data_IF_775252864568
#
_entry.id   IF_775252864568
#
_cell.length_a   1.000
_cell.length_b   1.000
_cell.length_c   1.000
_cell.angle_alpha   90.00
_cell.angle_beta   90.00
_cell.angle_gamma   90.00
#
_symmetry.space_group_name_H-M   'P 1'
#
loop_
_entity.id
_entity.type
_entity.pdbx_description
1 polymer ?
#
# COMPACT_ATOMS: atom_id res chain seq x y z
N UNK A 1 -3.74 4.86 21.84
CA UNK A 1 -2.75 5.22 21.04
C UNK A 1 -2.79 6.60 20.67
N UNK A 2 -1.79 7.56 20.61
CA UNK A 2 -1.78 9.22 20.47
C UNK A 2 -1.42 8.86 18.82
N UNK A 3 -2.71 9.57 17.82
CA UNK A 3 -2.67 9.60 16.15
C UNK A 3 -1.41 10.39 16.09
N UNK A 4 -0.38 10.50 15.94
CA UNK A 4 1.21 10.99 15.54
C UNK A 4 1.11 11.19 13.74
N UNK A 5 1.02 12.57 13.08
CA UNK A 5 1.29 12.38 11.88
C UNK A 5 2.71 12.81 11.59
N UNK A 6 3.23 12.35 10.40
CA UNK A 6 4.66 12.75 9.75
C UNK A 6 4.55 13.29 8.91
N UNK A 7 5.13 14.22 8.61
CA UNK A 7 5.12 15.00 7.10
C UNK A 7 6.18 15.06 6.95
N UNK A 8 7.15 14.70 5.63
CA UNK A 8 8.30 14.87 4.82
C UNK A 8 8.13 15.89 3.65
N UNK A 9 9.29 16.60 2.91
CA UNK A 9 9.09 17.61 1.71
C UNK A 9 10.32 17.23 1.55
N UNK A 10 10.72 17.24 -0.68
CA UNK A 10 11.45 16.60 -0.86
C UNK A 10 11.56 16.36 -2.39
N UNK A 11 11.95 16.20 -3.01
CA UNK A 11 12.26 15.78 -4.61
C UNK A 11 12.31 14.35 -4.81
N UNK A 12 13.10 13.65 -3.89
CA UNK A 12 13.52 11.96 -3.88
C UNK A 12 12.64 11.88 -3.26
N UNK A 13 11.42 10.63 -4.29
CA UNK A 13 10.67 10.15 -3.48
C UNK A 13 10.56 8.54 -2.16
N UNK A 14 12.25 8.13 -2.68
CA UNK A 14 12.65 7.26 -2.25
C UNK A 14 13.14 7.43 -0.54
N UNK A 15 14.18 8.55 -0.76
CA UNK A 15 14.58 8.62 0.57
C UNK A 15 13.47 9.63 1.38
N UNK A 16 12.31 10.03 0.60
CA UNK A 16 11.74 10.67 1.57
C UNK A 16 10.49 9.63 2.31
N UNK A 17 10.13 8.57 1.65
CA UNK A 17 9.58 7.41 1.88
C UNK A 17 10.61 6.73 2.87
N UNK A 18 11.67 6.86 2.84
CA UNK A 18 12.84 5.65 4.11
C UNK A 18 12.57 6.26 5.17
N UNK A 19 12.56 8.20 5.03
CA UNK A 19 12.81 9.05 5.90
C UNK A 19 11.04 8.85 6.88
N UNK A 20 10.23 8.83 6.57
CA UNK A 20 9.10 8.37 7.06
C UNK A 20 9.07 7.17 7.56
N UNK A 21 9.48 6.03 6.89
CA UNK A 21 9.37 4.58 7.80
C UNK A 21 10.22 4.62 8.98
N UNK A 22 11.32 5.56 8.94
CA UNK A 22 12.45 5.73 9.93
C UNK A 22 11.79 6.68 11.12
N UNK A 23 11.11 7.50 10.52
CA UNK A 23 10.44 8.48 11.81
C UNK A 23 9.17 7.72 12.89
N UNK A 24 8.64 6.75 11.68
CA UNK A 24 7.61 6.20 12.46
C UNK A 24 8.18 5.00 13.33
N UNK A 25 9.36 4.43 12.93
CA UNK A 25 10.00 3.34 13.14
C UNK A 25 9.38 1.62 13.01
N UNK A 26 8.85 1.99 11.83
CA UNK A 26 8.02 1.04 10.83
C UNK A 26 8.53 -0.49 11.41
N UNK A 27 9.91 -0.54 11.44
CA UNK A 27 10.40 -1.86 11.76
C UNK A 27 9.87 -2.66 13.20
N UNK A 28 10.23 -1.44 14.30
CA UNK A 28 9.63 -1.83 15.74
C UNK A 28 8.33 -1.68 15.80
N UNK A 29 7.63 -1.53 14.98
CA UNK A 29 6.34 -1.45 15.43
C UNK A 29 5.24 -2.41 14.17
N UNK A 30 6.32 -3.17 13.14
CA UNK A 30 5.63 -4.56 12.72
C UNK A 30 6.41 -5.81 13.58
N UNK A 31 7.64 -5.43 14.71
CA UNK A 31 7.74 -6.25 15.48
C UNK A 31 9.16 -7.70 14.91
N UNK A 32 7.86 -8.70 15.12
CA UNK A 32 8.41 -9.88 14.36
C UNK A 32 8.94 -10.21 13.23
N UNK A 33 9.90 -10.92 13.14
CA UNK A 33 10.33 -10.87 11.70
C UNK A 33 9.50 -11.92 10.72
N UNK A 34 8.66 -12.72 10.95
CA UNK A 34 7.91 -14.05 10.30
C UNK A 34 6.23 -13.05 10.37
N UNK A 35 6.10 -12.05 10.03
CA UNK A 35 4.87 -11.18 10.55
C UNK A 35 4.77 -11.11 9.51
N UNK A 36 2.93 -10.87 9.27
CA UNK A 36 2.42 -10.87 7.01
C UNK A 36 2.24 -9.75 7.51
N UNK A 37 2.79 -9.49 6.71
CA UNK A 37 2.91 -7.96 6.35
C UNK A 37 2.01 -7.49 4.64
N UNK A 38 1.21 -6.81 4.66
CA UNK A 38 0.09 -6.30 3.62
C UNK A 38 0.19 -5.13 3.33
N UNK A 39 1.06 -4.98 2.31
CA UNK A 39 0.35 -3.61 1.52
C UNK A 39 -0.52 -3.52 0.77
N UNK A 40 -1.37 -2.05 1.22
CA UNK A 40 -2.54 -2.13 0.24
C UNK A 40 -2.13 -0.65 -0.68
N UNK A 41 -1.61 -0.60 -1.69
CA UNK A 41 -1.78 0.59 -2.62
C UNK A 41 -3.37 0.64 -3.18
N UNK A 42 -3.56 2.03 -2.57
CA UNK A 42 -5.27 2.40 -3.10
C UNK A 42 -5.28 2.56 -4.30
N UNK A 43 -5.76 1.44 -5.68
CA UNK A 43 -5.59 1.70 -7.07
C UNK A 43 -6.57 3.12 -7.25
N UNK A 44 -6.38 4.14 -7.08
CA UNK A 44 -6.63 5.32 -8.20
C UNK A 44 -6.59 4.92 -9.67
N UNK A 45 -7.49 4.84 -10.37
CA UNK A 45 -7.19 4.61 -12.07
C UNK A 45 -6.82 5.69 -12.53
N UNK A 46 -5.75 5.22 -13.46
CA UNK A 46 -4.55 6.07 -14.15
C UNK A 46 -5.28 7.55 -14.95
N UNK A 47 -5.39 8.29 -14.24
CA UNK A 47 -5.43 9.58 -14.67
C UNK A 47 -3.55 9.66 -15.44
N UNK A 48 -4.02 10.25 -17.07
CA UNK A 48 -2.86 10.40 -18.30
C UNK A 48 -1.27 9.81 -17.77
N UNK A 49 -0.79 9.15 -17.87
CA UNK A 49 0.97 9.33 -17.68
C UNK A 49 1.75 10.84 -18.09
N UNK A 50 1.16 11.60 -18.54
CA UNK A 50 1.30 13.20 -18.72
C UNK A 50 1.04 13.92 -17.59
N UNK A 51 0.39 13.35 -16.38
CA UNK A 51 0.39 14.12 -15.06
C UNK A 51 1.35 13.90 -13.97
N UNK A 52 2.38 13.00 -14.44
CA UNK A 52 3.40 12.66 -12.95
C UNK A 52 3.20 11.57 -12.34
N UNK A 53 2.34 10.38 -12.84
CA UNK A 53 1.73 9.67 -12.24
C UNK A 53 2.31 8.37 -12.09
N UNK A 54 4.00 8.32 -12.12
CA UNK A 54 4.79 7.22 -11.91
C UNK A 54 5.23 7.12 -10.66
N UNK A 55 5.07 8.35 -9.37
CA UNK A 55 5.50 7.88 -8.14
C UNK A 55 5.22 7.01 -6.90
N UNK A 56 3.96 6.27 -7.22
CA UNK A 56 3.61 5.22 -6.91
C UNK A 56 3.92 3.80 -7.18
N UNK A 57 4.86 3.22 -7.48
CA UNK A 57 5.03 1.81 -7.75
C UNK A 57 6.77 1.96 -7.47
N UNK A 58 7.41 3.39 -7.11
CA UNK A 58 8.65 3.46 -6.49
C UNK A 58 8.71 3.73 -4.84
N UNK A 59 7.81 4.31 -4.19
CA UNK A 59 7.23 4.24 -2.81
C UNK A 59 7.08 2.81 -2.37
N UNK A 60 5.85 1.64 -3.48
CA UNK A 60 5.64 0.64 -3.34
C UNK A 60 7.20 -0.16 -2.82
N UNK A 61 8.16 -0.51 -3.57
CA UNK A 61 9.71 -0.61 -4.03
C UNK A 61 10.17 -0.26 -2.89
N UNK A 62 10.42 1.03 -2.40
CA UNK A 62 11.11 1.44 -1.41
C UNK A 62 10.48 0.90 -0.05
N UNK A 63 9.40 0.78 -0.04
CA UNK A 63 8.49 -0.47 1.25
C UNK A 63 9.21 -1.38 1.12
N UNK A 64 9.22 -2.04 0.10
CA UNK A 64 9.50 -3.64 0.01
C UNK A 64 11.03 -3.80 0.47
N UNK A 65 12.14 -2.83 -0.41
CA UNK A 65 12.92 -2.89 0.14
C UNK A 65 13.80 -2.69 1.51
N UNK A 66 12.89 -1.69 1.88
CA UNK A 66 13.15 -1.16 3.59
C UNK A 66 12.94 -2.55 4.74
N UNK A 67 11.65 -2.85 4.08
CA UNK A 67 11.22 -4.11 4.74
C UNK A 67 12.15 -5.29 4.91
N UNK A 68 12.74 -5.78 3.69
CA UNK A 68 13.24 -7.17 3.30
C UNK A 68 14.77 -6.60 3.95
N UNK A 69 15.71 -5.13 3.91
CA UNK A 69 16.76 -4.88 4.59
C UNK A 69 17.03 -5.11 6.08
N UNK A 70 15.82 -5.00 6.43
CA UNK A 70 15.50 -5.32 8.41
C UNK A 70 15.19 -6.85 8.22
N UNK A 71 15.01 -8.15 7.33
CA UNK A 71 14.60 -9.20 7.83
C UNK A 71 13.23 -9.53 7.75
N UNK A 72 12.02 -8.60 6.98
CA UNK A 72 11.05 -8.97 6.67
C UNK A 72 10.50 -9.76 5.31
N UNK A 73 10.31 -10.95 5.57
CA UNK A 73 10.29 -11.64 4.15
C UNK A 73 9.06 -11.90 3.64
N UNK A 74 7.99 -11.88 4.22
CA UNK A 74 6.16 -12.43 4.59
C UNK A 74 5.75 -11.10 3.96
N UNK A 75 5.91 -10.40 3.04
CA UNK A 75 5.17 -9.50 2.35
C UNK A 75 4.53 -9.71 1.01
N UNK A 76 3.03 -8.87 1.05
CA UNK A 76 2.05 -9.55 -0.01
C UNK A 76 1.36 -7.94 -0.27
N UNK A 77 1.77 -7.67 -1.69
CA UNK A 77 0.64 -6.62 -2.04
C UNK A 77 -0.19 -6.82 -2.58
N UNK A 78 -1.47 -6.25 -1.76
CA UNK A 78 -2.88 -7.09 -1.91
C UNK A 78 -3.86 -5.59 -1.99
N UNK A 79 -4.21 -5.67 -3.56
CA UNK A 79 -5.14 -4.88 -4.00
C UNK A 79 -6.50 -4.98 -4.82
N UNK A 80 -7.08 -4.18 -5.61
CA UNK A 80 -8.48 -4.55 -6.10
C UNK A 80 -8.66 -3.24 -7.30
N UNK A 81 -9.17 -3.02 -8.43
CA UNK A 81 -9.30 -2.02 -8.74
C UNK A 81 -10.60 -1.54 -8.64
N UNK A 82 -11.89 -0.32 -9.22
CA UNK A 82 -12.87 0.10 -8.98
C UNK A 82 -14.15 -1.54 -9.80
N UNK A 83 -15.05 -1.28 -9.20
CA UNK A 83 -16.32 -2.56 -9.82
C UNK A 83 -16.32 -2.35 -11.24
N UNK A 84 -16.40 -3.21 -11.94
CA UNK A 84 -16.33 -3.61 -13.92
C UNK A 84 -14.84 -3.33 -14.18
N UNK A 85 -13.88 -3.01 -14.01
CA UNK A 85 -12.83 -3.20 -14.12
C UNK A 85 -11.73 -4.20 -13.91
N UNK A 86 -10.92 -4.62 -14.37
CA UNK A 86 -10.29 -5.98 -14.04
C UNK A 86 -8.71 -5.41 -13.75
N UNK A 87 -8.93 -5.96 -12.27
CA UNK A 87 -7.38 -5.70 -11.44
C UNK A 87 -6.06 -6.26 -12.13
N UNK A 88 -5.74 -7.31 -13.00
CA UNK A 88 -5.51 -7.42 -13.83
C UNK A 88 -4.66 -6.47 -14.55
N UNK A 89 -5.24 -5.85 -15.10
CA UNK A 89 -5.12 -4.64 -16.01
C UNK A 89 -4.36 -3.52 -15.20
N UNK A 90 -4.70 -3.34 -14.60
CA UNK A 90 -3.68 -2.51 -13.40
C UNK A 90 -2.55 -3.02 -13.16
N UNK A 91 -2.20 -3.88 -12.68
CA UNK A 91 -1.28 -5.35 -12.24
C UNK A 91 -0.34 -4.90 -13.29
N UNK A 92 -0.78 -5.05 -14.73
CA UNK A 92 -0.13 -5.44 -15.47
C UNK A 92 0.43 -3.75 -15.95
N UNK A 93 -0.10 -2.52 -15.85
CA UNK A 93 0.16 -0.94 -16.38
C UNK A 93 0.95 -0.89 -15.43
N UNK A 94 1.01 -1.13 -13.97
CA UNK A 94 1.53 -0.26 -13.11
C UNK A 94 3.51 -1.33 -12.82
N UNK A 95 3.17 -2.39 -13.78
CA UNK A 95 4.74 -3.59 -13.45
C UNK A 95 4.18 -4.40 -11.93
N UNK A 96 3.36 -4.24 -11.39
CA UNK A 96 3.32 -5.38 -10.09
C UNK A 96 3.56 -6.86 -10.42
N UNK A 97 3.50 -6.76 -11.61
CA UNK A 97 3.97 -8.50 -11.62
C UNK A 97 5.34 -8.53 -11.92
N UNK A 98 6.20 -7.31 -12.17
CA UNK A 98 7.63 -6.68 -12.19
C UNK A 98 8.01 -6.85 -11.10
N UNK A 99 7.70 -6.37 -9.68
CA UNK A 99 7.83 -6.20 -8.55
C UNK A 99 7.76 -7.36 -7.90
N UNK A 100 6.67 -7.99 -8.29
CA UNK A 100 6.56 -9.08 -7.67
C UNK A 100 7.95 -10.34 -7.69
N UNK A 101 8.21 -10.46 -9.07
CA UNK A 101 9.45 -11.26 -9.35
C UNK A 101 10.77 -10.92 -8.86
N UNK A 102 11.29 -9.30 -9.06
CA UNK A 102 12.26 -8.63 -8.60
C UNK A 102 12.77 -8.75 -6.97
N UNK A 103 11.60 -8.46 -6.44
CA UNK A 103 11.15 -8.64 -4.96
C UNK A 103 11.09 -10.02 -4.08
N UNK A 104 10.29 -11.51 -5.02
CA UNK A 104 9.95 -12.18 -4.51
C UNK A 104 9.08 -12.25 -3.47
N UNK A 105 8.30 -10.90 -3.72
CA UNK A 105 6.88 -11.00 -2.71
C UNK A 105 5.15 -11.26 -3.56
N UNK A 106 4.54 -11.43 -3.05
CA UNK A 106 3.51 -12.59 -3.42
C UNK A 106 2.75 -10.91 -3.81
N UNK A 107 1.42 -11.22 -4.54
CA UNK A 107 0.79 -10.52 -5.72
C UNK A 107 -0.85 -10.97 -5.00
N UNK A 108 -1.54 -9.93 -4.79
CA UNK A 108 -3.05 -10.43 -4.40
C UNK A 108 -4.07 -9.60 -5.07
N UNK A 109 -4.99 -10.08 -5.99
CA UNK A 109 -6.36 -9.82 -6.72
C UNK A 109 -7.42 -9.69 -5.41
N UNK A 110 -7.83 -8.87 -4.60
CA UNK A 110 -8.81 -8.76 -3.32
C UNK A 110 -9.76 -9.36 -3.85
N UNK A 111 -10.45 -9.05 -5.08
CA UNK A 111 -11.63 -9.41 -5.71
C UNK A 111 -11.48 -11.00 -5.68
N UNK A 112 -10.42 -11.49 -6.00
CA UNK A 112 -10.07 -12.97 -6.15
C UNK A 112 -9.82 -14.26 -4.81
N UNK A 113 -9.65 -12.97 -4.04
CA UNK A 113 -9.43 -13.30 -2.59
C UNK A 113 -11.23 -14.24 -2.02
N UNK A 114 -10.75 -14.92 -0.68
CA UNK A 114 -12.02 -15.27 -0.25
C UNK A 114 -11.80 -14.45 0.88
N UNK A 115 -13.31 -14.34 1.46
CA UNK A 115 -13.98 -13.00 2.14
C UNK A 115 -14.71 -13.89 3.25
N UNK A 116 -14.44 -13.26 4.76
CA UNK A 116 -14.99 -13.67 5.68
C UNK A 116 -16.47 -12.33 6.21
N UNK A 117 -17.00 -12.55 6.86
CA UNK A 117 -18.08 -12.14 7.42
C UNK A 117 -17.95 -11.53 8.85
N UNK A 118 -17.61 -10.18 8.59
CA UNK A 118 -17.26 -9.34 10.10
C UNK A 118 -18.45 -8.58 10.43
N UNK A 119 -19.11 -9.15 11.63
CA UNK A 119 -19.99 -8.01 12.29
C UNK A 119 -19.18 -7.01 13.34
N UNK A 120 -19.50 -5.89 12.81
CA UNK A 120 -19.09 -4.46 13.69
C UNK A 120 -20.05 -3.74 13.90
N UNK A 121 -20.46 -3.33 15.07
CA UNK A 121 -21.64 -2.50 15.66
C UNK A 121 -23.05 -2.18 14.53
N UNK A 122 -23.43 -3.85 14.31
CA UNK A 122 -23.91 -4.22 13.82
C UNK A 122 -24.60 -4.05 12.58
N UNK A 123 -23.66 -4.41 12.06
CA UNK A 123 -23.32 -4.10 10.46
C UNK A 123 -22.08 -5.05 10.08
N UNK A 124 -22.61 -6.12 9.08
CA UNK A 124 -22.05 -7.24 8.43
C UNK A 124 -21.30 -6.30 7.42
N UNK A 125 -20.54 -6.84 7.30
CA UNK A 125 -19.09 -6.48 6.26
C UNK A 125 -18.26 -7.55 5.80
N UNK A 126 -18.02 -7.81 4.65
CA UNK A 126 -17.63 -9.01 3.73
C UNK A 126 -16.01 -8.56 3.84
N UNK A 127 -14.87 -9.25 4.08
CA UNK A 127 -13.68 -8.71 4.68
C UNK A 127 -12.43 -9.54 3.81
N UNK A 128 -11.72 -9.22 3.15
CA UNK A 128 -10.89 -10.47 2.55
C UNK A 128 -9.99 -10.78 3.38
N UNK A 129 -9.91 -12.19 3.66
CA UNK A 129 -9.50 -13.17 4.65
C UNK A 129 -7.70 -12.87 4.64
N UNK A 130 -7.04 -12.46 3.78
CA UNK A 130 -6.16 -12.66 3.55
C UNK A 130 -5.55 -10.54 4.24
N UNK A 131 -6.19 -9.91 4.21
CA UNK A 131 -6.29 -8.26 5.02
C UNK A 131 -6.73 -9.23 6.47
N UNK A 132 -7.38 -9.83 6.63
CA UNK A 132 -7.95 -9.82 8.24
C UNK A 132 -6.31 -10.96 8.81
N UNK A 133 -6.18 -11.78 8.11
CA UNK A 133 -5.07 -12.74 8.51
C UNK A 133 -4.07 -12.21 8.83
N UNK A 134 -3.66 -10.83 8.41
CA UNK A 134 -2.39 -9.80 8.48
C UNK A 134 -1.78 -9.37 9.56
N UNK A 135 -0.59 -9.63 10.21
CA UNK A 135 -0.30 -8.87 11.32
C UNK A 135 0.25 -7.56 11.49
N UNK A 136 0.27 -7.12 10.24
CA UNK A 136 0.92 -5.94 10.06
C UNK A 136 -0.08 -5.10 8.76
N UNK A 137 -0.71 -4.01 8.15
CA UNK A 137 -0.77 -3.50 7.40
C UNK A 137 -0.56 -1.97 7.13
N UNK A 138 -0.22 -1.75 5.88
CA UNK A 138 0.73 -0.64 5.31
C UNK A 138 -1.01 0.31 4.40
N UNK A 139 -1.33 0.93 4.82
CA UNK A 139 -2.50 1.54 3.93
C UNK A 139 -1.54 2.58 3.06
N UNK A 140 -1.37 2.59 2.24
CA UNK A 140 -1.04 3.36 1.22
C UNK A 140 -2.31 4.22 0.50
N UNK A 141 -2.42 5.52 0.57
CA UNK A 141 -3.25 6.31 0.24
C UNK A 141 -3.05 7.20 -0.97
N UNK A 142 -3.18 6.98 -2.50
CA UNK A 142 -3.02 7.72 -3.40
C UNK A 142 -3.62 9.50 -2.98
N UNK A 143 -2.73 10.07 -2.78
CA UNK A 143 -2.85 11.81 -2.48
C UNK A 143 -2.94 12.00 -3.87
N UNK A 144 -4.09 12.40 -4.53
CA UNK A 144 -4.32 13.17 -5.32
C UNK A 144 -4.46 14.75 -4.88
N UNK A 145 -3.08 15.48 -5.39
CA UNK A 145 -2.60 16.40 -5.81
C UNK A 145 -4.84 17.30 -6.19
N UNK A 146 -5.61 17.51 -5.50
CA UNK A 146 -6.54 18.49 -5.87
C UNK A 146 -5.65 19.81 -6.06
N UNK A 147 -5.31 20.53 -6.85
CA UNK A 147 -4.98 22.06 -7.23
C UNK A 147 -6.31 22.98 -6.97
N UNK A 148 -7.38 22.08 -6.42
CA UNK A 148 -8.40 23.06 -5.29
C UNK A 148 -8.48 22.98 -3.78
N UNK A 149 -7.15 23.45 -3.13
CA UNK A 149 -7.90 23.92 -1.93
C UNK A 149 -7.79 25.69 -1.31
N UNK A 150 -8.51 26.28 -2.25
CA UNK A 150 -8.82 27.58 -1.92
C UNK A 150 -8.94 27.61 -0.54
N UNK A 151 -8.07 28.40 0.56
CA UNK A 151 -8.38 28.58 1.78
C UNK A 151 -9.91 29.32 2.01
N UNK A 152 -10.39 28.83 2.95
CA UNK A 152 -11.73 29.35 3.41
C UNK A 152 -11.17 29.79 5.08
N UNK A 153 -11.09 31.19 5.29
CA UNK A 153 -11.20 31.44 6.67
C UNK A 153 -12.29 31.00 7.81
#
# INVERSE_FOLDING_TARGET
MERKIYITYGTVIEKMTEELLEAVNAAALIGQKNSKIVLKPNLVVPSDPSDGATTHTEIIETIICYLQERGFDDITIAESSWVGARTEDAFNLLGYHRIEKEYGIKLLDIKKDRFETVERYGMKMEVSKTILDADFLIDIPVLKGHCQTKMTH
#
